data_IF_761429059085
#
_entry.id   IF_761429059085
#
_cell.length_a   1.000
_cell.length_b   1.000
_cell.length_c   1.000
_cell.angle_alpha   90.00
_cell.angle_beta   90.00
_cell.angle_gamma   90.00
#
_symmetry.space_group_name_H-M   'P 1'
#
loop_
_entity.id
_entity.type
_entity.pdbx_description
1 polymer ?
#
# COMPACT_ATOMS: atom_id res chain seq x y z
N UNK A 1 33.87 4.66 -18.84
CA UNK A 1 32.84 5.50 -18.68
C UNK A 1 31.88 4.34 -18.04
N UNK A 2 31.26 4.47 -16.38
CA UNK A 2 30.65 3.68 -15.79
C UNK A 2 29.33 3.56 -16.41
N UNK A 3 28.04 2.84 -16.60
CA UNK A 3 27.19 2.83 -16.76
C UNK A 3 26.03 2.58 -16.13
N UNK A 4 26.18 3.51 -15.04
CA UNK A 4 25.41 3.07 -13.77
C UNK A 4 24.01 3.59 -14.39
N UNK A 5 23.08 1.91 -14.32
CA UNK A 5 21.96 1.52 -15.02
C UNK A 5 21.02 2.62 -14.19
N UNK A 6 20.52 3.88 -15.39
CA UNK A 6 19.60 4.48 -14.57
C UNK A 6 17.93 3.97 -14.37
N UNK A 7 17.42 4.38 -13.12
CA UNK A 7 16.74 3.55 -12.21
C UNK A 7 15.12 3.76 -13.11
N UNK A 8 14.98 2.81 -13.45
CA UNK A 8 13.56 2.61 -14.52
C UNK A 8 12.59 3.82 -13.72
N UNK A 9 12.67 5.42 -14.16
CA UNK A 9 11.65 5.66 -14.07
C UNK A 9 10.39 5.61 -13.36
N UNK A 10 9.76 5.75 -12.08
CA UNK A 10 8.68 5.08 -11.88
C UNK A 10 7.76 6.01 -11.91
N UNK A 11 7.09 6.00 -13.14
CA UNK A 11 6.17 7.14 -12.92
C UNK A 11 4.22 6.86 -12.38
N UNK A 12 4.21 7.63 -11.89
CA UNK A 12 2.65 7.15 -11.41
C UNK A 12 1.78 8.43 -12.34
N UNK A 13 0.80 8.26 -13.52
CA UNK A 13 -0.15 9.23 -14.17
C UNK A 13 -1.82 9.45 -13.62
N UNK A 14 -1.90 9.78 -13.00
CA UNK A 14 -3.98 10.21 -12.69
C UNK A 14 -4.45 9.88 -13.75
N UNK A 15 -5.35 8.99 -13.73
CA UNK A 15 -6.39 8.40 -14.91
C UNK A 15 -7.60 9.55 -14.30
N UNK A 16 -8.33 10.04 -15.07
CA UNK A 16 -9.38 11.32 -14.78
C UNK A 16 -10.69 10.54 -15.78
N UNK A 17 -11.62 10.43 -14.63
CA UNK A 17 -13.24 10.12 -15.43
C UNK A 17 -13.87 11.38 -14.69
N UNK A 18 -15.38 10.78 -15.74
CA UNK A 18 -16.22 11.59 -15.14
C UNK A 18 -17.39 10.43 -14.46
N UNK A 19 -17.41 10.69 -13.02
CA UNK A 19 -18.53 10.44 -11.92
C UNK A 19 -19.81 10.51 -13.20
N UNK A 20 -20.85 9.14 -13.17
CA UNK A 20 -22.00 9.08 -14.04
C UNK A 20 -23.13 9.03 -12.85
N UNK A 21 -23.06 8.10 -11.91
CA UNK A 21 -23.73 7.74 -10.90
C UNK A 21 -23.41 7.46 -9.83
N UNK A 22 -24.04 7.28 -8.51
CA UNK A 22 -23.81 6.96 -7.27
C UNK A 22 -24.52 6.09 -6.88
N UNK A 23 -24.74 5.01 -6.29
CA UNK A 23 -25.25 4.12 -5.44
C UNK A 23 -24.77 3.88 -4.53
N UNK A 24 -25.92 3.36 -3.55
CA UNK A 24 -25.81 2.64 -2.03
C UNK A 24 -27.12 2.02 -1.87
N UNK A 25 -26.76 0.48 -2.26
CA UNK A 25 -27.46 -0.77 -1.85
C UNK A 25 -28.35 -0.71 -3.01
N UNK A 26 -29.89 -0.37 -2.87
CA UNK A 26 -30.89 -0.08 -3.79
C UNK A 26 -31.04 1.64 -4.20
N UNK A 27 -30.31 2.41 -3.75
CA UNK A 27 -30.81 3.68 -3.87
C UNK A 27 -29.67 4.35 -5.07
N UNK A 28 -29.84 5.53 -5.69
CA UNK A 28 -29.79 6.11 -6.18
C UNK A 28 -29.22 7.73 -5.66
N UNK A 29 -28.32 8.07 -5.81
CA UNK A 29 -27.91 9.79 -5.46
C UNK A 29 -27.47 10.57 -6.28
N UNK A 30 -28.03 11.70 -5.97
CA UNK A 30 -27.34 12.97 -7.01
C UNK A 30 -26.31 13.54 -6.37
N UNK A 31 -26.02 13.12 -5.36
CA UNK A 31 -24.65 13.84 -4.59
C UNK A 31 -24.29 13.31 -3.65
N UNK A 32 -22.82 13.06 -3.21
CA UNK A 32 -22.40 11.64 -2.28
C UNK A 32 -22.33 12.79 -1.10
N UNK A 33 -22.72 11.77 0.03
CA UNK A 33 -22.76 11.98 0.93
C UNK A 33 -21.37 11.71 2.06
N UNK A 34 -20.80 11.89 3.00
CA UNK A 34 -19.39 11.46 3.85
C UNK A 34 -20.03 10.30 4.40
N UNK A 35 -19.33 9.18 4.62
CA UNK A 35 -19.63 7.88 5.45
C UNK A 35 -20.77 6.86 4.59
N UNK A 36 -19.97 6.35 4.98
CA UNK A 36 -20.36 4.39 3.98
C UNK A 36 -19.90 3.78 2.99
N UNK A 37 -20.47 2.91 2.09
CA UNK A 37 -19.83 2.60 0.95
C UNK A 37 -20.84 3.28 -0.08
N UNK A 38 -20.42 3.81 -1.29
CA UNK A 38 -20.74 4.23 -2.17
C UNK A 38 -20.22 3.76 -3.18
N UNK A 39 -21.03 2.96 -4.22
CA UNK A 39 -20.85 2.69 -5.61
C UNK A 39 -20.71 4.14 -6.45
N UNK A 40 -19.64 4.46 -6.80
CA UNK A 40 -19.37 5.30 -8.16
C UNK A 40 -18.94 4.50 -9.30
N UNK A 41 -20.32 4.87 -10.47
CA UNK A 41 -20.21 4.60 -11.58
C UNK A 41 -19.79 5.94 -12.86
N UNK A 42 -18.47 5.04 -13.25
CA UNK A 42 -17.42 5.90 -14.28
C UNK A 42 -17.34 5.76 -15.83
N UNK A 43 -16.77 6.40 -16.38
CA UNK A 43 -16.69 6.40 -17.32
C UNK A 43 -15.28 5.32 -18.12
N UNK A 44 -14.70 4.79 -17.09
CA UNK A 44 -13.47 4.54 -17.02
C UNK A 44 -13.55 2.87 -18.00
N UNK A 45 -13.22 2.54 -18.76
CA UNK A 45 -12.76 1.49 -19.51
C UNK A 45 -12.57 0.06 -18.68
N UNK A 46 -13.55 -0.82 -18.55
CA UNK A 46 -13.02 -1.64 -17.47
C UNK A 46 -12.10 -2.80 -18.25
N UNK A 47 -11.70 -2.71 -19.25
CA UNK A 47 -11.03 -3.49 -20.40
C UNK A 47 -9.69 -3.51 -20.15
N UNK A 48 -9.20 -2.01 -19.76
CA UNK A 48 -7.87 -1.51 -19.89
C UNK A 48 -7.59 -1.90 -17.65
N UNK A 49 -8.44 -2.37 -17.01
CA UNK A 49 -8.74 -2.02 -15.28
C UNK A 49 -8.83 -3.49 -14.99
N UNK A 50 -9.72 -4.74 -15.95
CA UNK A 50 -9.68 -5.66 -15.14
C UNK A 50 -10.89 -5.68 -13.74
N UNK A 51 -10.82 -6.68 -12.79
CA UNK A 51 -11.46 -7.03 -11.76
C UNK A 51 -10.57 -6.64 -10.88
N UNK A 52 -10.99 -6.27 -9.97
CA UNK A 52 -9.85 -5.82 -8.37
C UNK A 52 -8.60 -4.73 -9.09
N UNK A 53 -8.39 -4.31 -10.42
CA UNK A 53 -7.29 -3.86 -10.13
C UNK A 53 -7.56 -1.82 -9.40
N UNK A 54 -8.62 -1.64 -8.84
CA UNK A 54 -9.31 -0.65 -8.10
C UNK A 54 -8.88 -0.95 -6.83
N UNK A 55 -8.61 -1.83 -6.04
CA UNK A 55 -8.61 -2.34 -4.82
C UNK A 55 -7.14 -1.41 -4.38
N UNK A 56 -7.38 -0.96 -3.26
CA UNK A 56 -6.18 0.02 -2.67
C UNK A 56 -6.32 1.41 -3.34
N UNK A 57 -7.05 2.06 -3.76
CA UNK A 57 -6.47 2.87 -5.38
C UNK A 57 -7.22 3.81 -4.78
N UNK A 58 -7.22 5.69 -4.70
CA UNK A 58 -7.53 6.70 -3.67
C UNK A 58 -8.46 7.03 -5.47
N UNK A 59 -9.52 7.47 -5.44
CA UNK A 59 -10.54 8.41 -5.90
C UNK A 59 -10.63 9.79 -5.60
N UNK A 60 -10.62 10.78 -6.15
CA UNK A 60 -10.82 11.96 -5.96
C UNK A 60 -10.72 12.84 -6.85
N UNK A 61 -10.81 14.26 -6.59
CA UNK A 61 -10.89 15.61 -7.15
C UNK A 61 -9.08 15.83 -7.64
N UNK A 62 -8.44 15.70 -6.40
CA UNK A 62 -7.38 15.61 -6.90
C UNK A 62 -6.31 15.52 -5.86
N UNK A 63 -6.01 13.81 -5.96
CA UNK A 63 -5.11 13.11 -4.76
C UNK A 63 -3.79 13.25 -4.91
N UNK A 64 -3.13 14.08 -3.77
CA UNK A 64 -1.22 13.94 -3.92
C UNK A 64 -1.26 12.45 -3.82
N UNK A 65 0.00 12.28 -4.71
CA UNK A 65 0.25 11.36 -4.81
C UNK A 65 1.63 11.28 -4.75
N UNK A 66 2.79 10.36 -3.99
CA UNK A 66 4.19 10.21 -4.09
C UNK A 66 4.63 9.14 -4.82
N UNK A 67 5.83 9.80 -4.99
CA UNK A 67 6.83 8.35 -5.90
C UNK A 67 8.23 8.26 -5.30
N UNK A 68 8.54 7.24 -5.11
CA UNK A 68 9.47 6.60 -5.10
C UNK A 68 9.60 6.47 -3.13
N UNK A 69 10.42 6.93 -2.68
CA UNK A 69 10.70 6.65 -0.84
C UNK A 69 9.30 7.53 -0.19
N UNK A 70 9.04 6.56 1.21
CA UNK A 70 8.14 7.25 1.74
C UNK A 70 8.97 6.71 3.10
N UNK A 71 9.50 8.40 4.30
CA UNK A 71 9.67 8.13 5.51
C UNK A 71 8.57 7.62 6.43
N UNK A 72 8.76 6.70 6.96
CA UNK A 72 7.57 6.63 8.30
C UNK A 72 8.11 6.53 9.68
N UNK A 73 7.27 7.24 11.14
CA UNK A 73 7.82 6.29 11.71
C UNK A 73 6.61 5.59 12.44
N UNK A 74 7.65 4.30 13.41
CA UNK A 74 6.80 2.99 13.67
C UNK A 74 7.15 2.96 14.89
N UNK A 75 6.07 2.47 15.29
CA UNK A 75 5.54 1.92 17.04
C UNK A 75 5.53 0.60 16.97
N UNK A 76 5.78 -0.05 17.58
CA UNK A 76 5.74 -1.50 17.85
C UNK A 76 4.26 -1.96 19.54
N UNK A 77 3.92 -2.55 18.91
CA UNK A 77 2.67 -3.51 19.50
C UNK A 77 3.44 -3.96 21.03
N UNK A 78 2.73 -3.39 22.32
CA UNK A 78 3.82 -4.18 23.55
C UNK A 78 3.56 -5.43 23.40
N UNK A 79 2.71 -6.05 22.75
CA UNK A 79 2.42 -7.61 23.03
C UNK A 79 1.35 -7.72 21.55
N UNK A 80 2.27 -8.71 20.94
CA UNK A 80 1.85 -9.64 19.95
C UNK A 80 1.17 -10.88 20.47
N UNK A 81 -0.39 -10.86 19.86
CA UNK A 81 -0.78 -12.09 20.13
C UNK A 81 -0.79 -12.99 19.05
N UNK A 82 0.63 -13.62 18.80
CA UNK A 82 1.16 -14.61 17.88
C UNK A 82 1.03 -16.62 18.94
N UNK A 83 0.71 -16.98 17.80
CA UNK A 83 0.83 -18.64 18.53
C UNK A 83 1.97 -19.20 17.85
N UNK A 84 2.84 -19.30 18.48
CA UNK A 84 3.74 -19.52 17.87
C UNK A 84 4.24 -21.13 18.14
N UNK A 85 3.88 -22.39 16.82
CA UNK A 85 4.45 -23.59 17.07
C UNK A 85 6.33 -23.74 17.43
N UNK A 86 7.01 -23.80 18.59
CA UNK A 86 7.99 -23.98 18.21
C UNK A 86 9.00 -24.78 17.59
N UNK A 87 9.22 -25.07 16.07
CA UNK A 87 10.37 -25.77 16.20
C UNK A 87 11.48 -25.38 16.55
N UNK A 88 12.10 -26.94 16.67
CA UNK A 88 13.62 -26.41 17.33
C UNK A 88 15.17 -25.82 16.45
N UNK A 89 14.42 -25.28 15.34
CA UNK A 89 15.68 -25.35 14.18
C UNK A 89 15.82 -23.53 13.81
N UNK A 90 15.86 -22.48 14.77
CA UNK A 90 16.17 -21.15 14.46
C UNK A 90 17.06 -20.64 13.65
N UNK A 91 16.61 -21.09 12.26
CA UNK A 91 17.56 -20.60 11.33
C UNK A 91 17.81 -18.91 11.30
N UNK A 92 19.04 -18.55 10.78
CA UNK A 92 19.36 -16.87 10.90
C UNK A 92 18.35 -16.61 9.72
N UNK A 93 17.18 -15.59 10.10
CA UNK A 93 16.71 -15.12 8.91
C UNK A 93 17.07 -13.59 9.31
N UNK A 94 18.20 -13.57 7.44
CA UNK A 94 19.09 -12.20 7.53
C UNK A 94 17.80 -11.17 6.23
N UNK A 95 16.88 -11.52 5.96
CA UNK A 95 16.11 -10.71 5.53
C UNK A 95 14.78 -10.79 5.78
N UNK A 96 13.73 -9.60 6.35
CA UNK A 96 12.60 -10.35 6.54
C UNK A 96 11.50 -9.42 5.41
N UNK A 97 10.61 -9.57 5.21
CA UNK A 97 9.45 -9.34 4.52
C UNK A 97 8.34 -8.04 5.33
N UNK A 98 8.35 -7.43 5.13
CA UNK A 98 7.35 -5.84 6.02
C UNK A 98 6.09 -5.85 4.98
N UNK A 99 4.79 -6.26 5.70
CA UNK A 99 3.77 -6.23 4.57
C UNK A 99 3.30 -4.17 5.48
N UNK A 100 3.07 -3.62 4.72
CA UNK A 100 2.66 -1.92 5.03
C UNK A 100 1.66 -1.53 4.52
N UNK A 101 0.44 -1.39 5.40
CA UNK A 101 -0.85 -0.96 5.01
C UNK A 101 -0.91 0.63 5.41
N UNK A 102 -1.06 1.24 4.00
CA UNK A 102 -1.26 2.35 4.48
C UNK A 102 -3.07 3.11 3.82
N UNK A 103 -3.55 3.29 4.80
CA UNK A 103 -5.05 3.10 4.27
C UNK A 103 -5.75 1.55 3.89
N UNK A 104 -6.30 2.27 2.24
CA UNK A 104 -6.75 0.52 1.58
C UNK A 104 -5.37 0.37 0.69
N UNK A 105 -4.53 0.92 0.77
CA UNK A 105 -3.16 0.52 -0.02
C UNK A 105 -2.33 0.03 0.82
N UNK A 106 -2.06 -1.71 0.10
CA UNK A 106 -0.89 -2.37 0.70
C UNK A 106 0.33 -2.84 0.09
N UNK A 107 1.14 -2.76 -0.20
CA UNK A 107 2.90 -3.07 -0.33
C UNK A 107 3.35 -3.92 0.20
N UNK A 108 4.23 -4.50 0.28
CA UNK A 108 5.27 -5.05 0.51
C UNK A 108 6.90 -5.12 0.17
N UNK A 109 7.30 -4.76 1.68
CA UNK A 109 9.04 -4.23 1.43
C UNK A 109 9.80 -5.22 1.91
N UNK A 110 10.98 -5.34 1.18
CA UNK A 110 12.08 -6.40 1.98
C UNK A 110 12.88 -5.36 2.19
N UNK A 111 12.97 -5.72 3.51
CA UNK A 111 14.14 -5.32 4.48
C UNK A 111 15.35 -5.94 4.65
N UNK A 112 17.02 -5.78 4.80
CA UNK A 112 18.08 -6.48 4.91
C UNK A 112 18.66 -6.21 6.49
N UNK A 113 18.26 -6.66 7.13
CA UNK A 113 18.78 -6.80 8.56
C UNK A 113 20.04 -7.61 8.73
N UNK A 114 20.61 -7.13 9.38
CA UNK A 114 21.71 -8.22 10.11
C UNK A 114 21.61 -7.98 11.79
N UNK A 115 20.90 -9.33 12.02
CA UNK A 115 20.89 -9.71 13.52
C UNK A 115 22.07 -9.61 14.60
N UNK A 116 22.45 -8.52 15.27
CA UNK A 116 23.37 -8.57 16.22
C UNK A 116 22.05 -9.14 17.19
N UNK A 117 22.75 -9.86 18.42
CA UNK A 117 21.56 -10.31 19.67
C UNK A 117 21.25 -9.38 20.26
N UNK A 118 21.36 -7.72 20.52
CA UNK A 118 20.89 -6.88 21.15
C UNK A 118 20.77 -5.59 20.78
N UNK A 119 20.46 -5.16 19.69
CA UNK A 119 20.31 -4.18 18.89
C UNK A 119 18.66 -4.48 18.95
N UNK A 120 17.90 -3.01 18.99
CA UNK A 120 16.70 -2.98 18.61
C UNK A 120 16.62 -2.86 17.03
N UNK A 121 15.57 -3.21 16.65
CA UNK A 121 15.44 -2.80 15.29
C UNK A 121 15.37 -1.40 14.39
N UNK A 122 16.58 -0.68 14.13
CA UNK A 122 16.31 0.92 14.01
C UNK A 122 15.41 0.54 12.61
N UNK A 123 14.51 1.23 12.58
CA UNK A 123 13.51 0.85 11.48
C UNK A 123 13.30 2.64 10.32
N UNK A 124 14.18 3.94 11.47
CA UNK A 124 14.18 5.05 10.88
C UNK A 124 14.39 5.38 9.63
N UNK A 125 14.80 4.14 8.89
CA UNK A 125 15.10 4.87 7.19
C UNK A 125 14.37 3.85 6.70
N UNK A 126 13.72 3.67 6.14
CA UNK A 126 12.97 3.15 4.66
C UNK A 126 13.11 3.41 4.00
N UNK A 127 14.16 2.94 2.36
CA UNK A 127 14.84 3.39 1.31
C UNK A 127 13.62 2.52 0.43
#
# INVERSE_FOLDING_TARGET
MSTNPVPSSMTSKPIFSKSLSLHAENNHFQFGVSGGLIDVGTKIDHTLYGADRFVGRVLGVHPKVYIGELEINLFFLRRLWAFVQRTRNEQRCRNWLLLIDIGSASSIQVERGQRSREDPIDFTRMH
#
